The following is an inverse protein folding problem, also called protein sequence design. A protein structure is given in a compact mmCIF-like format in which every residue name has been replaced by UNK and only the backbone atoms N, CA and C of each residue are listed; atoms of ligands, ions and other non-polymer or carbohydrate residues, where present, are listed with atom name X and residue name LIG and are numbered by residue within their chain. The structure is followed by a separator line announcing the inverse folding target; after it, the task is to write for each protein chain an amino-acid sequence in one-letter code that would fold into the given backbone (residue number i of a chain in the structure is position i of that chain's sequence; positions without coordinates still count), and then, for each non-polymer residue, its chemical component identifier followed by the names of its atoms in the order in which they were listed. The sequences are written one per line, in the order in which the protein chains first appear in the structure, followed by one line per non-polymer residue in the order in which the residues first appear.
data_IF_152551083967
#
_entry.id   IF_152551083967
#
_cell.length_a   1.000
_cell.length_b   1.000
_cell.length_c   1.000
_cell.angle_alpha   90.00
_cell.angle_beta   90.00
_cell.angle_gamma   90.00
#
_symmetry.space_group_name_H-M   'P 1'
#
loop_
_entity.id
_entity.type
_entity.pdbx_description
1 polymer ?
#
# COMPACT_ATOMS: atom_id res chain seq x y z
N UNK A 1 19.08 -28.38 1.05
CA UNK A 1 19.85 -27.68 0.59
C UNK A 1 20.97 -28.64 1.26
N UNK A 2 22.03 -29.17 0.72
CA UNK A 2 23.04 -30.37 1.61
C UNK A 2 23.88 -29.84 2.84
N UNK A 3 23.14 -29.62 4.19
CA UNK A 3 23.74 -29.17 5.15
C UNK A 3 25.54 -29.35 5.67
N UNK A 4 25.53 -30.33 5.29
CA UNK A 4 27.28 -30.75 5.36
C UNK A 4 27.95 -30.42 4.02
N UNK A 5 27.65 -29.66 3.00
CA UNK A 5 28.09 -28.84 2.03
C UNK A 5 28.89 -27.33 2.31
N UNK A 6 27.23 -27.02 3.09
CA UNK A 6 27.48 -25.64 3.74
C UNK A 6 28.29 -25.51 4.93
N UNK A 7 28.39 -26.28 5.53
CA UNK A 7 29.26 -26.56 6.85
C UNK A 7 30.78 -26.61 6.29
N UNK A 8 30.94 -27.19 5.46
CA UNK A 8 32.10 -27.46 4.56
C UNK A 8 33.00 -26.12 4.09
N UNK A 9 31.98 -25.68 3.76
CA UNK A 9 32.14 -24.39 2.96
C UNK A 9 32.45 -23.32 3.72
N UNK A 10 31.70 -23.40 4.89
CA UNK A 10 32.33 -22.57 5.72
C UNK A 10 33.45 -22.56 6.70
N UNK A 11 33.74 -23.90 6.79
CA UNK A 11 34.74 -24.45 7.18
C UNK A 11 36.00 -24.04 6.72
N UNK A 12 35.88 -24.04 5.17
CA UNK A 12 37.33 -23.52 4.00
C UNK A 12 37.33 -21.56 4.32
N UNK A 13 36.65 -20.96 4.13
CA UNK A 13 36.29 -19.67 4.36
C UNK A 13 37.29 -19.18 5.82
N UNK A 14 37.02 -20.27 6.86
CA UNK A 14 37.59 -19.83 8.53
C UNK A 14 38.56 -20.28 8.39
N UNK A 15 39.85 -20.61 7.50
CA UNK A 15 40.98 -21.08 7.61
C UNK A 15 41.51 -20.43 8.32
N UNK A 16 41.72 -19.09 8.05
CA UNK A 16 42.68 -18.29 8.69
C UNK A 16 41.90 -17.55 9.90
N UNK A 17 41.64 -18.20 10.09
CA UNK A 17 40.98 -17.84 12.15
C UNK A 17 41.62 -18.57 13.11
N UNK A 18 42.23 -18.00 14.34
CA UNK A 18 42.66 -18.71 15.70
C UNK A 18 41.56 -19.86 15.61
N UNK A 19 42.31 -20.69 16.08
CA UNK A 19 41.72 -22.04 16.18
C UNK A 19 40.14 -22.31 17.03
N UNK A 20 40.40 -21.40 18.41
CA UNK A 20 39.40 -21.28 19.05
C UNK A 20 38.17 -20.47 18.42
N UNK A 21 38.53 -19.53 18.07
CA UNK A 21 37.44 -18.54 17.39
C UNK A 21 36.81 -19.25 16.21
N UNK A 22 37.49 -20.26 15.50
CA UNK A 22 37.03 -20.83 14.84
C UNK A 22 35.61 -22.20 14.99
N UNK A 23 36.51 -22.90 16.37
CA UNK A 23 35.71 -23.67 16.51
C UNK A 23 34.20 -22.90 17.12
N UNK A 24 34.11 -22.07 18.00
CA UNK A 24 33.10 -21.35 18.43
C UNK A 24 32.01 -20.82 17.72
N UNK A 25 32.33 -20.27 15.82
CA UNK A 25 31.69 -20.05 14.89
C UNK A 25 31.30 -21.48 14.42
N UNK A 26 31.72 -22.34 14.28
CA UNK A 26 31.38 -23.82 13.99
C UNK A 26 30.02 -24.49 14.55
N UNK A 27 30.47 -23.96 16.25
CA UNK A 27 29.44 -24.89 17.14
C UNK A 27 28.32 -24.00 16.99
N UNK A 28 28.65 -22.72 17.16
CA UNK A 28 27.23 -21.58 16.72
C UNK A 28 26.56 -21.71 15.91
N UNK A 29 27.04 -22.19 14.94
CA UNK A 29 26.27 -22.50 13.40
C UNK A 29 26.02 -24.13 13.31
N UNK A 30 26.49 -24.69 14.37
CA UNK A 30 25.77 -26.28 14.31
C UNK A 30 24.69 -26.26 15.54
N UNK A 31 24.98 -25.50 16.40
CA UNK A 31 23.96 -25.19 17.04
C UNK A 31 22.17 -24.35 16.44
N UNK A 32 22.75 -23.58 15.41
CA UNK A 32 21.81 -22.90 14.92
C UNK A 32 20.97 -23.73 13.54
N UNK A 33 21.68 -24.47 13.14
CA UNK A 33 21.68 -25.50 12.01
C UNK A 33 20.52 -27.07 13.26
N UNK A 34 20.81 -27.02 13.96
CA UNK A 34 20.26 -28.05 14.95
C UNK A 34 18.98 -27.54 15.58
N UNK A 35 18.73 -26.26 15.86
CA UNK A 35 18.02 -25.63 16.18
C UNK A 35 16.58 -25.70 14.80
N UNK A 36 17.50 -25.25 13.70
CA UNK A 36 16.66 -25.26 12.29
C UNK A 36 16.17 -26.87 12.16
N UNK A 37 17.32 -27.62 11.87
CA UNK A 37 16.89 -29.69 11.90
C UNK A 37 15.78 -29.80 13.33
N UNK A 38 15.33 -28.91 14.20
CA UNK A 38 14.56 -29.88 15.08
C UNK A 38 13.12 -28.94 14.72
N UNK A 39 13.15 -28.14 13.73
CA UNK A 39 12.06 -27.93 12.97
C UNK A 39 11.67 -28.97 11.68
N UNK A 40 12.46 -29.66 11.29
CA UNK A 40 12.00 -30.28 10.01
C UNK A 40 11.79 -32.13 10.67
N UNK A 41 12.49 -32.50 11.54
CA UNK A 41 11.94 -33.94 12.15
C UNK A 41 10.51 -34.13 12.12
N UNK A 42 10.06 -35.21 12.07
CA UNK A 42 8.57 -35.78 11.97
C UNK A 42 8.34 -36.25 13.20
N UNK A 43 7.59 -36.02 14.19
CA UNK A 43 7.24 -36.44 15.42
C UNK A 43 5.47 -36.61 15.15
N UNK A 44 5.53 -37.79 14.91
CA UNK A 44 3.92 -38.48 15.33
C UNK A 44 2.63 -38.34 14.08
N UNK A 45 2.99 -39.13 13.56
CA UNK A 45 2.17 -39.43 11.69
C UNK A 45 0.59 -39.10 12.33
N UNK A 46 -0.06 -38.84 12.85
CA UNK A 46 -1.49 -38.53 13.07
C UNK A 46 -1.47 -37.07 13.54
N UNK A 47 -0.78 -36.04 14.31
CA UNK A 47 -0.42 -34.98 14.26
C UNK A 47 -0.30 -33.95 13.47
N UNK A 48 0.94 -34.37 12.37
CA UNK A 48 1.17 -34.44 10.96
C UNK A 48 0.39 -34.54 9.69
N UNK A 49 -0.78 -34.99 9.86
CA UNK A 49 -2.06 -35.14 9.05
C UNK A 49 -3.14 -34.26 9.62
N UNK A 50 -3.16 -34.07 11.03
CA UNK A 50 -4.18 -33.02 11.36
C UNK A 50 -3.66 -31.26 11.07
N UNK A 51 -2.65 -31.28 11.26
CA UNK A 51 -1.74 -30.19 11.09
C UNK A 51 -1.84 -29.53 9.65
N UNK A 52 -1.59 -30.58 8.50
CA UNK A 52 -1.79 -30.71 7.05
C UNK A 52 -3.21 -30.10 6.67
N UNK A 53 -3.92 -31.18 7.18
CA UNK A 53 -5.66 -30.70 7.26
C UNK A 53 -5.83 -29.11 7.24
N UNK A 54 -5.76 -28.67 8.91
CA UNK A 54 -5.73 -27.37 8.87
C UNK A 54 -5.40 -26.29 7.79
N UNK A 55 -4.00 -26.59 7.94
CA UNK A 55 -3.05 -25.79 6.81
C UNK A 55 -3.76 -26.16 5.80
N UNK A 56 -4.55 -27.29 4.99
CA UNK A 56 -5.06 -27.14 3.73
C UNK A 56 -5.98 -26.68 3.86
N UNK A 57 -7.23 -26.75 4.74
CA UNK A 57 -8.60 -25.78 4.45
C UNK A 57 -8.14 -24.64 4.62
N UNK A 58 -7.16 -23.58 5.74
CA UNK A 58 -6.91 -22.56 6.14
C UNK A 58 -6.32 -22.21 4.52
N UNK A 59 -5.31 -22.82 3.82
CA UNK A 59 -5.20 -22.60 2.34
C UNK A 59 -6.44 -22.25 1.23
N UNK A 60 -6.81 -23.33 1.37
CA UNK A 60 -7.92 -23.12 0.45
C UNK A 60 -9.10 -22.31 0.72
N UNK A 61 -9.54 -21.57 1.99
CA UNK A 61 -10.76 -20.86 2.43
C UNK A 61 -9.77 -19.40 1.87
N UNK A 62 -8.53 -19.32 2.17
CA UNK A 62 -8.16 -18.21 1.54
C UNK A 62 -7.88 -17.88 -0.02
N UNK A 63 -7.64 -19.21 -0.55
CA UNK A 63 -7.56 -19.00 -2.17
C UNK A 63 -8.82 -19.01 -2.76
N UNK A 64 -10.05 -19.26 -1.83
CA UNK A 64 -11.26 -19.62 -2.59
C UNK A 64 -11.77 -17.99 -2.64
N UNK A 65 -11.05 -17.32 -1.16
CA UNK A 65 -11.09 -15.90 -1.63
C UNK A 65 -10.26 -15.00 -2.44
N UNK A 66 -9.08 -15.33 -2.79
CA UNK A 66 -8.67 -14.55 -4.14
C UNK A 66 -9.49 -15.01 -5.56
N UNK A 67 -10.04 -16.43 -5.45
CA UNK A 67 -10.46 -16.63 -6.96
C UNK A 67 -11.87 -15.76 -7.05
N UNK A 68 -12.69 -15.70 -5.96
CA UNK A 68 -13.88 -14.96 -6.16
C UNK A 68 -13.56 -13.22 -6.66
N UNK A 69 -12.08 -12.92 -6.83
CA UNK A 69 -12.11 -11.67 -7.15
C UNK A 69 -12.10 -10.68 -6.33
N UNK A 70 -11.91 -11.40 -4.38
CA UNK A 70 -12.65 -10.41 -3.82
C UNK A 70 -11.45 -8.88 -3.19
N UNK A 71 -11.85 -8.08 -3.21
CA UNK A 71 -10.67 -6.56 -2.71
C UNK A 71 -9.72 -7.09 -1.41
N UNK A 72 -8.91 -6.23 -1.79
CA UNK A 72 -7.56 -6.79 -0.29
C UNK A 72 -8.41 -6.59 0.94
N UNK A 73 -9.19 -5.55 1.59
CA UNK A 73 -9.48 -5.61 2.40
C UNK A 73 -10.46 -6.57 3.25
N UNK A 74 -11.54 -7.57 2.09
CA UNK A 74 -11.87 -8.85 2.54
C UNK A 74 -11.48 -9.55 2.73
N UNK A 75 -9.55 -9.61 1.46
CA UNK A 75 -8.60 -10.99 1.87
C UNK A 75 -8.20 -10.48 3.44
N UNK A 76 -7.79 -9.69 3.84
CA UNK A 76 -7.39 -8.90 5.04
C UNK A 76 -8.10 -10.07 6.41
N UNK A 77 -9.31 -9.43 6.05
CA UNK A 77 -10.22 -9.69 6.71
C UNK A 77 -10.59 -10.85 6.98
N UNK A 78 -10.26 -11.27 6.08
CA UNK A 78 -10.52 -13.43 6.09
C UNK A 78 -8.87 -13.99 6.44
N UNK A 79 -8.26 -13.10 6.51
CA UNK A 79 -6.48 -13.87 7.37
C UNK A 79 -6.81 -13.38 8.69
N UNK A 80 -7.29 -12.44 9.04
CA UNK A 80 -7.31 -12.09 10.72
C UNK A 80 -8.01 -13.36 11.09
N UNK A 81 -9.19 -13.36 10.46
CA UNK A 81 -10.39 -14.20 11.04
C UNK A 81 -9.76 -15.67 11.28
N UNK A 82 -8.68 -16.37 9.95
CA UNK A 82 -8.76 -17.39 10.19
C UNK A 82 -7.35 -17.82 11.24
N UNK A 83 -6.46 -16.45 11.58
CA UNK A 83 -5.50 -16.54 12.23
C UNK A 83 -6.17 -16.51 13.96
N UNK A 84 -7.17 -16.06 14.41
CA UNK A 84 -7.56 -15.98 15.36
C UNK A 84 -8.21 -17.79 15.57
N UNK A 85 -8.62 -18.41 14.34
CA UNK A 85 -9.24 -20.10 14.93
C UNK A 85 -7.88 -20.51 15.10
N UNK A 86 -7.03 -20.66 14.45
CA UNK A 86 -5.83 -21.58 14.58
C UNK A 86 -5.00 -20.91 15.35
N UNK A 87 -4.81 -20.05 15.58
CA UNK A 87 -3.59 -19.21 16.93
C UNK A 87 -4.27 -18.99 17.96
N UNK A 88 -4.86 -19.20 19.97
CA UNK A 88 -5.01 -18.58 20.55
C UNK A 88 -4.12 -17.33 20.99
N UNK A 89 -4.96 -16.29 20.57
CA UNK A 89 -3.97 -14.92 21.03
C UNK A 89 -5.50 -13.70 21.15
N UNK A 90 -5.10 -13.12 21.92
CA UNK A 90 -5.76 -11.74 22.81
C UNK A 90 -6.00 -10.89 21.52
N UNK A 91 -5.17 -10.72 20.98
CA UNK A 91 -5.40 -9.87 19.95
C UNK A 91 -4.12 -10.14 18.37
N UNK A 92 -4.44 -9.82 16.99
CA UNK A 92 -3.70 -9.85 15.91
C UNK A 92 -3.97 -8.43 15.26
N UNK A 93 -2.75 -8.19 14.55
CA UNK A 93 -3.14 -6.93 13.91
C UNK A 93 -1.75 -7.24 12.06
N UNK A 94 -1.99 -7.38 10.73
CA UNK A 94 -1.96 -6.59 9.61
C UNK A 94 -1.59 -5.74 9.39
N UNK A 95 -0.02 -5.32 9.03
CA UNK A 95 0.58 -4.14 8.91
C UNK A 95 0.84 -4.28 7.58
N UNK A 96 0.83 -3.07 6.41
CA UNK A 96 1.58 -3.01 5.23
C UNK A 96 2.87 -2.19 4.81
N UNK A 97 3.78 -2.51 4.29
CA UNK A 97 4.65 -1.54 4.36
C UNK A 97 5.08 -0.66 2.97
N UNK A 98 4.77 0.68 3.59
CA UNK A 98 4.61 1.87 2.75
C UNK A 98 5.71 2.85 2.10
N UNK A 99 5.75 2.71 0.89
CA UNK A 99 6.87 2.95 0.10
C UNK A 99 7.82 4.05 0.66
N UNK A 100 7.61 4.82 1.89
CA UNK A 100 8.46 5.77 2.99
C UNK A 100 9.54 4.76 3.92
N UNK A 101 9.28 3.06 4.04
CA UNK A 101 9.71 2.60 4.59
C UNK A 101 8.98 2.15 5.59
N UNK A 102 7.70 3.01 6.57
CA UNK A 102 6.86 2.59 7.53
C UNK A 102 5.79 1.42 7.75
N UNK A 103 5.82 1.14 8.65
CA UNK A 103 4.63 0.31 8.76
C UNK A 103 3.34 0.43 8.97
N UNK A 104 2.35 0.52 8.22
CA UNK A 104 0.76 1.16 8.02
C UNK A 104 -0.10 -0.20 8.71
N UNK A 105 -0.83 -0.04 9.99
CA UNK A 105 -1.74 -0.79 10.22
C UNK A 105 -2.94 -0.96 9.12
N UNK A 106 -2.95 -2.13 8.67
CA UNK A 106 -4.33 -2.27 7.53
C UNK A 106 -5.74 -2.60 8.81
N UNK A 107 -5.12 -3.29 9.47
CA UNK A 107 -6.52 -4.57 9.76
C UNK A 107 -6.05 -4.83 11.48
N UNK A 108 -6.75 -5.01 12.23
CA UNK A 108 -6.96 -5.48 13.53
C UNK A 108 -7.70 -6.38 14.58
N UNK A 109 -7.93 -7.29 15.16
CA UNK A 109 -8.87 -7.94 16.25
C UNK A 109 -8.21 -7.96 16.98
N UNK A 110 -9.39 -8.07 18.34
CA UNK A 110 -9.07 -8.49 19.84
C UNK A 110 -8.69 -7.26 20.43
N UNK A 111 -8.31 -5.79 20.05
CA UNK A 111 -7.71 -4.63 20.36
C UNK A 111 -8.74 -3.95 20.76
N UNK A 112 -9.04 -3.04 22.29
CA UNK A 112 -9.82 -2.65 22.47
C UNK A 112 -10.16 -1.30 21.71
N UNK A 113 -10.79 -0.66 20.49
CA UNK A 113 -10.96 -0.05 19.01
C UNK A 113 -10.14 -0.16 18.21
N UNK A 114 -10.81 -1.33 17.46
CA UNK A 114 -10.08 -2.62 16.40
C UNK A 114 -9.88 -1.37 15.23
N UNK A 115 -11.57 -0.73 14.57
CA UNK A 115 -11.29 0.54 13.74
C UNK A 115 -10.52 2.09 14.01
N UNK A 116 -10.15 2.19 15.14
CA UNK A 116 -9.57 3.42 15.64
C UNK A 116 -7.62 3.40 15.35
N UNK A 117 -7.50 1.67 15.24
CA UNK A 117 -5.55 1.62 14.99
C UNK A 117 -5.72 1.46 13.42
N UNK A 118 -7.03 1.05 12.79
CA UNK A 118 -6.78 1.12 11.17
C UNK A 118 -6.02 2.28 10.83
N UNK A 119 -4.90 2.36 9.79
CA UNK A 119 -4.03 3.67 9.40
C UNK A 119 -3.38 4.73 9.88
N UNK A 120 -2.76 3.80 11.09
CA UNK A 120 -1.78 4.04 12.01
C UNK A 120 -0.66 3.64 11.52
N UNK A 121 0.37 4.45 11.41
CA UNK A 121 1.94 4.10 10.68
C UNK A 121 2.57 4.45 11.66
N UNK A 122 3.49 3.97 11.60
CA UNK A 122 4.44 2.97 12.84
C UNK A 122 5.73 3.00 12.20
N UNK A 123 7.72 3.28 12.64
CA UNK A 123 8.13 2.39 12.64
C UNK A 123 9.18 1.86 14.10
N UNK A 124 9.68 1.12 14.32
CA UNK A 124 10.24 0.49 15.26
C UNK A 124 11.56 0.02 14.92
N UNK A 125 12.27 -0.18 16.06
CA UNK A 125 13.89 -0.84 16.26
C UNK A 125 13.22 -2.65 15.58
N UNK A 126 12.62 -3.23 16.35
CA UNK A 126 12.16 -4.41 16.01
C UNK A 126 11.52 -4.49 14.73
N UNK A 127 10.55 -3.52 14.12
CA UNK A 127 10.22 -3.89 12.33
C UNK A 127 11.11 -3.41 11.81
N UNK A 128 12.40 -3.09 11.90
CA UNK A 128 13.61 -2.69 11.57
C UNK A 128 14.53 -3.80 11.06
N UNK A 129 14.53 -4.47 12.29
CA UNK A 129 15.46 -5.90 12.60
C UNK A 129 14.62 -7.13 11.46
N UNK A 130 13.36 -7.15 12.09
CA UNK A 130 12.82 -8.06 11.11
C UNK A 130 12.82 -7.76 9.46
N UNK A 131 12.77 -6.16 8.90
CA UNK A 131 12.90 -6.35 7.67
C UNK A 131 14.75 -6.82 7.18
N UNK A 132 15.32 -6.54 7.84
CA UNK A 132 16.94 -6.99 7.84
C UNK A 132 17.21 -8.05 7.62
N UNK A 133 16.43 -8.96 8.28
CA UNK A 133 16.40 -10.59 8.99
C UNK A 133 15.27 -11.10 7.82
N UNK A 134 14.38 -10.79 7.55
CA UNK A 134 13.40 -11.04 6.69
C UNK A 134 12.60 -12.49 8.05
N UNK A 135 13.21 -12.36 9.25
CA UNK A 135 12.64 -14.04 9.70
C UNK A 135 11.58 -13.38 10.88
N UNK A 136 10.73 -14.28 10.97
CA UNK A 136 9.98 -14.05 12.92
C UNK A 136 10.92 -13.65 13.61
N UNK A 137 10.15 -13.29 14.24
CA UNK A 137 10.31 -12.62 15.90
C UNK A 137 9.28 -12.92 16.74
N UNK A 138 9.52 -13.62 18.00
CA UNK A 138 8.92 -13.78 19.35
C UNK A 138 9.81 -13.67 20.59
N UNK A 139 8.70 -12.95 21.19
CA UNK A 139 9.23 -12.55 22.75
C UNK A 139 8.18 -13.21 23.70
N UNK A 140 8.65 -13.97 24.47
CA UNK A 140 8.02 -14.13 25.41
C UNK A 140 7.29 -13.29 26.36
N UNK A 141 8.50 -12.51 26.69
CA UNK A 141 7.84 -10.83 27.70
C UNK A 141 8.12 -10.20 26.73
N UNK A 142 7.95 -8.85 26.44
CA UNK A 142 7.84 -7.81 26.00
C UNK A 142 8.52 -6.71 26.89
N UNK A 143 8.59 -7.11 28.25
CA UNK A 143 9.15 -6.27 29.04
C UNK A 143 10.50 -6.82 29.59
N UNK A 144 10.86 -7.30 29.15
CA UNK A 144 12.36 -7.97 28.97
C UNK A 144 13.50 -7.71 27.47
N UNK A 145 12.48 -7.04 26.35
CA UNK A 145 13.35 -6.36 25.22
C UNK A 145 13.31 -5.10 25.48
N UNK A 146 14.36 -4.57 25.87
CA UNK A 146 13.92 -2.70 25.74
C UNK A 146 14.10 -2.20 24.52
N UNK A 147 14.52 -2.87 22.95
CA UNK A 147 13.97 -2.21 22.07
C UNK A 147 12.40 -2.31 21.37
N UNK A 148 11.69 -2.75 22.19
CA UNK A 148 10.30 -3.13 21.96
C UNK A 148 9.74 -1.53 22.67
N UNK A 149 9.14 -0.90 21.32
CA UNK A 149 8.12 0.27 21.57
C UNK A 149 7.01 -0.11 21.30
N UNK A 150 5.97 -0.21 22.17
CA UNK A 150 4.44 -0.10 21.63
C UNK A 150 4.32 0.99 20.33
N UNK A 151 3.70 0.52 19.44
CA UNK A 151 3.44 2.20 18.74
C UNK A 151 1.54 3.07 19.23
N UNK A 152 1.70 4.10 18.95
CA UNK A 152 0.45 4.68 19.22
C UNK A 152 -0.81 4.03 19.16
N UNK A 153 -1.58 3.31 20.13
CA UNK A 153 -2.66 2.46 20.19
C UNK A 153 -2.87 1.15 20.33
N UNK A 154 -1.05 0.74 20.19
CA UNK A 154 -1.43 -0.31 20.72
C UNK A 154 -1.84 -1.20 21.77
N UNK A 155 -2.47 -2.23 21.01
CA UNK A 155 -2.96 -3.18 22.83
C UNK A 155 -1.86 -3.52 23.58
N UNK A 156 -1.82 -3.65 25.25
CA UNK A 156 -0.92 -3.95 25.82
C UNK A 156 -0.88 -5.63 25.94
N UNK A 157 0.20 -5.95 25.35
CA UNK A 157 0.93 -7.39 25.33
C UNK A 157 1.49 -7.42 26.19
N UNK A 158 1.79 -8.69 26.57
CA UNK A 158 2.98 -9.57 27.39
C UNK A 158 3.87 -9.99 26.22
N UNK A 159 3.08 -11.09 26.11
CA UNK A 159 3.80 -11.95 24.60
C UNK A 159 3.18 -11.71 23.48
N UNK A 160 4.29 -11.82 22.47
CA UNK A 160 4.51 -10.87 21.04
C UNK A 160 5.21 -11.96 20.08
N UNK A 161 4.46 -12.33 19.11
CA UNK A 161 4.90 -12.47 17.93
C UNK A 161 4.56 -12.04 16.70
N UNK A 162 5.50 -11.78 15.99
CA UNK A 162 5.71 -10.85 14.42
C UNK A 162 6.29 -12.35 13.37
N UNK A 163 5.39 -12.35 11.99
CA UNK A 163 5.51 -12.79 11.02
C UNK A 163 5.65 -12.22 9.69
N UNK A 164 7.11 -11.91 8.84
CA UNK A 164 6.71 -11.06 7.80
C UNK A 164 6.42 -12.19 7.05
N UNK A 165 5.43 -10.75 6.70
CA UNK A 165 4.65 -11.41 4.79
C UNK A 165 5.40 -11.38 3.56
N UNK A 166 6.60 -12.40 3.56
CA UNK A 166 7.30 -12.61 2.35
C UNK A 166 6.49 -13.31 0.75
N UNK A 167 6.79 -12.24 -0.48
CA UNK A 167 6.57 -12.59 -1.22
C UNK A 167 8.17 -12.67 -2.33
N UNK A 168 8.76 -13.74 -3.05
CA UNK A 168 9.94 -14.01 -3.71
C UNK A 168 10.92 -13.15 -2.93
N UNK A 169 11.11 -13.14 -1.65
CA UNK A 169 11.92 -12.58 -1.01
C UNK A 169 11.68 -11.01 -0.45
N UNK A 170 10.82 -10.43 -1.20
CA UNK A 170 10.37 -8.92 -0.82
C UNK A 170 9.36 -8.97 0.40
N UNK A 171 9.45 -7.86 1.17
CA UNK A 171 8.71 -8.16 2.78
C UNK A 171 7.26 -7.11 2.09
N UNK A 172 6.23 -7.65 2.04
CA UNK A 172 4.82 -7.11 2.17
C UNK A 172 4.83 -5.96 3.03
N UNK A 173 4.61 -6.67 4.45
CA UNK A 173 4.14 -5.85 5.48
C UNK A 173 4.60 -7.22 6.84
N UNK A 174 3.86 -7.12 7.80
CA UNK A 174 4.32 -7.84 8.92
C UNK A 174 2.73 -8.39 9.52
N UNK A 175 2.69 -9.85 9.83
CA UNK A 175 1.17 -10.51 10.82
C UNK A 175 1.27 -10.50 12.20
N UNK A 176 1.05 -10.09 12.95
CA UNK A 176 1.48 -9.90 14.77
C UNK A 176 0.51 -10.53 15.62
N UNK A 177 0.74 -11.30 16.57
CA UNK A 177 -0.36 -11.80 17.58
C UNK A 177 0.50 -11.36 18.85
N UNK A 178 -0.53 -10.85 19.35
CA UNK A 178 -0.19 -10.23 21.35
C UNK A 178 -1.42 -10.98 22.22
N UNK A 179 -0.71 -11.38 23.15
CA UNK A 179 -1.52 -12.21 24.72
C UNK A 179 -0.92 -11.03 25.56
N UNK A 180 -1.98 -11.09 26.51
CA UNK A 180 -1.89 -9.57 27.58
C UNK A 180 -1.63 -10.77 28.84
N UNK A 181 -0.95 -11.76 29.17
CA UNK A 181 -0.47 -12.23 30.21
C UNK A 181 1.04 -12.94 28.74
N UNK A 182 1.82 -13.39 30.34
CA UNK A 182 3.41 -13.72 29.98
C UNK A 182 2.96 -15.17 29.59
N UNK A 183 2.32 -15.69 27.94
CA UNK A 183 2.05 -16.59 27.86
C UNK A 183 3.00 -16.80 26.40
N UNK A 184 4.04 -17.75 26.61
CA UNK A 184 4.83 -17.67 24.84
C UNK A 184 4.13 -18.31 23.68
N UNK A 185 4.42 -17.93 22.43
CA UNK A 185 3.31 -18.66 22.01
C UNK A 185 4.41 -20.33 21.26
N UNK A 186 3.48 -21.16 21.41
CA UNK A 186 4.46 -22.24 21.14
C UNK A 186 4.59 -22.79 19.75
N UNK A 187 5.48 -23.70 19.29
CA UNK A 187 6.36 -23.65 17.97
C UNK A 187 5.14 -24.05 17.01
N UNK A 188 3.93 -25.55 17.18
CA UNK A 188 3.18 -25.28 16.48
C UNK A 188 2.21 -24.34 15.93
N UNK A 189 1.82 -23.34 17.25
CA UNK A 189 1.17 -22.03 16.66
C UNK A 189 2.00 -20.97 15.70
N UNK A 190 3.34 -21.19 15.88
CA UNK A 190 4.25 -20.10 15.33
C UNK A 190 4.32 -21.00 13.85
N UNK A 191 4.59 -22.17 13.82
CA UNK A 191 4.34 -22.79 12.64
C UNK A 191 3.24 -22.46 11.44
N UNK A 192 1.94 -22.26 12.38
CA UNK A 192 0.59 -22.63 11.48
C UNK A 192 0.42 -20.58 11.43
N UNK A 193 0.53 -20.02 12.11
CA UNK A 193 0.64 -18.83 11.94
C UNK A 193 2.01 -17.82 10.76
N UNK A 194 3.29 -18.98 10.15
CA UNK A 194 3.92 -18.97 8.98
C UNK A 194 3.14 -19.56 7.89
N UNK A 195 2.78 -20.57 7.95
CA UNK A 195 2.16 -20.71 6.62
C UNK A 195 1.08 -20.05 6.73
N UNK A 196 0.20 -19.65 7.69
CA UNK A 196 -0.75 -18.53 7.24
C UNK A 196 -0.32 -17.20 6.47
N UNK A 197 0.31 -16.81 7.16
CA UNK A 197 1.28 -15.43 6.32
C UNK A 197 1.90 -15.71 5.36
N UNK A 198 2.32 -17.07 4.76
CA UNK A 198 2.41 -16.90 3.74
C UNK A 198 1.67 -17.24 2.52
N UNK A 199 0.44 -17.43 2.63
CA UNK A 199 -0.51 -18.14 2.08
C UNK A 199 -1.62 -16.48 2.01
N UNK A 200 -1.26 -15.38 2.80
CA UNK A 200 -1.75 -14.09 2.87
C UNK A 200 -0.71 -13.28 2.41
N UNK A 201 0.20 -13.18 2.07
CA UNK A 201 1.20 -12.69 1.78
C UNK A 201 1.02 -12.73 -0.13
N UNK A 202 0.99 -13.92 -0.48
CA UNK A 202 0.75 -14.22 -2.13
C UNK A 202 -0.49 -13.70 -2.02
N UNK A 203 -1.86 -13.96 -1.74
CA UNK A 203 -3.11 -13.39 -1.86
C UNK A 203 -2.65 -11.82 -1.69
N UNK A 204 -2.49 -10.85 -1.17
CA UNK A 204 -1.89 -9.52 -0.93
C UNK A 204 -1.41 -9.14 -1.92
N UNK A 205 -0.26 -10.30 -2.28
CA UNK A 205 0.21 -9.63 -3.95
C UNK A 205 -0.56 -9.57 -4.82
N UNK A 206 -1.04 -10.45 -5.06
CA UNK A 206 -2.21 -11.29 -6.36
C UNK A 206 -3.06 -9.59 -6.33
N UNK A 207 -3.93 -9.38 -4.84
CA UNK A 207 -5.15 -8.19 -5.45
C UNK A 207 -4.23 -7.03 -4.96
N UNK A 208 -3.48 -6.30 -4.91
CA UNK A 208 -2.48 -5.37 -5.20
C UNK A 208 -2.18 -5.13 -6.72
N UNK A 209 -1.91 -6.65 -7.07
CA UNK A 209 -1.08 -6.12 -8.82
C UNK A 209 -2.81 -6.40 -9.28
N UNK A 210 -3.67 -7.00 -9.37
CA UNK A 210 -5.14 -6.73 -9.99
C UNK A 210 -5.56 -5.23 -9.41
N UNK A 211 -5.58 -4.59 -8.71
CA UNK A 211 -6.27 -3.36 -8.18
C UNK A 211 -4.85 -2.83 -8.87
N UNK A 212 -3.70 -2.78 -8.71
CA UNK A 212 -2.92 -1.72 -10.34
C UNK A 212 -3.85 -2.01 -11.60
N UNK A 213 -3.29 -3.23 -11.86
CA UNK A 213 -4.33 -3.46 -13.47
C UNK A 213 -5.33 -3.04 -13.75
N UNK A 214 -6.65 -2.51 -12.67
CA UNK A 214 -7.61 -2.41 -13.10
C UNK A 214 -7.61 -0.83 -12.89
N UNK A 215 -6.62 0.10 -12.28
CA UNK A 215 -6.38 1.26 -12.23
C UNK A 215 -5.98 1.24 -13.27
N UNK A 216 -4.73 1.03 -14.06
CA UNK A 216 -4.17 1.11 -15.16
C UNK A 216 -5.67 1.08 -16.50
N UNK A 217 -5.70 0.25 -16.30
CA UNK A 217 -7.22 -0.40 -17.59
C UNK A 217 -8.14 1.39 -17.41
N UNK A 218 -8.28 1.59 -16.12
CA UNK A 218 -9.34 2.62 -16.24
C UNK A 218 -8.97 3.79 -16.69
N UNK A 219 -7.47 4.30 -16.01
CA UNK A 219 -6.41 4.96 -16.78
C UNK A 219 -6.58 5.36 -18.90
N UNK A 220 -6.52 4.06 -18.92
CA UNK A 220 -6.40 4.06 -20.51
C UNK A 220 -7.59 3.99 -21.00
N UNK A 221 -8.63 3.59 -20.46
CA UNK A 221 -10.27 3.69 -20.80
C UNK A 221 -10.15 5.68 -21.09
N UNK A 222 -10.16 6.39 -19.74
CA UNK A 222 -10.33 7.60 -20.22
C UNK A 222 -9.19 8.48 -21.35
N UNK A 223 -7.88 8.00 -21.05
CA UNK A 223 -7.28 8.49 -22.06
C UNK A 223 -7.73 8.34 -23.58
N UNK A 224 -8.31 7.00 -23.66
CA UNK A 224 -9.22 7.07 -24.70
C UNK A 224 -10.41 7.68 -25.51
N UNK A 225 -10.78 7.52 -24.57
CA UNK A 225 -12.11 8.82 -24.58
C UNK A 225 -11.94 9.88 -24.93
N UNK A 226 -11.08 10.58 -24.20
CA UNK A 226 -10.06 12.49 -24.80
C UNK A 226 -9.88 12.11 -26.11
N UNK A 227 -8.92 11.17 -26.97
CA UNK A 227 -8.58 10.89 -27.41
C UNK A 227 -9.24 11.06 -28.61
N UNK A 228 -10.76 10.17 -28.59
CA UNK A 228 -11.66 10.29 -29.51
C UNK A 228 -12.46 11.65 -29.75
N UNK A 229 -13.06 12.14 -28.76
CA UNK A 229 -12.85 13.77 -28.44
C UNK A 229 -12.17 14.40 -29.42
N UNK A 230 -11.89 14.48 -29.20
CA UNK A 230 -10.08 14.73 -30.34
C UNK A 230 -10.31 14.92 -31.90
N UNK A 231 -10.05 13.36 -31.71
CA UNK A 231 -10.40 12.80 -33.74
C UNK A 231 -11.83 13.42 -34.08
N UNK A 232 -12.69 13.16 -33.73
CA UNK A 232 -13.86 13.47 -34.36
C UNK A 232 -14.17 15.16 -34.54
N UNK A 233 -13.23 16.13 -34.35
CA UNK A 233 -13.10 17.83 -34.42
C UNK A 233 -13.93 18.15 -33.36
N UNK A 234 -14.39 17.82 -31.71
CA UNK A 234 -14.74 18.45 -31.00
C UNK A 234 -14.17 19.61 -30.93
N UNK A 235 -14.79 20.61 -29.96
CA UNK A 235 -14.65 22.10 -29.53
C UNK A 235 -14.06 21.83 -28.60
N UNK A 236 -12.75 22.85 -28.15
CA UNK A 236 -11.56 22.99 -27.58
C UNK A 236 -12.71 22.66 -26.10
N UNK A 237 -13.67 23.10 -25.95
CA UNK A 237 -14.42 23.24 -24.73
C UNK A 237 -14.96 21.93 -24.74
N UNK A 238 -15.01 21.15 -25.29
CA UNK A 238 -15.79 19.80 -25.25
C UNK A 238 -14.28 19.02 -24.99
N UNK A 239 -13.20 19.27 -25.36
CA UNK A 239 -11.95 18.36 -25.31
C UNK A 239 -11.74 18.71 -23.77
N UNK A 240 -11.77 20.13 -23.48
CA UNK A 240 -11.29 20.05 -21.64
C UNK A 240 -12.49 19.88 -21.27
N UNK A 241 -13.54 19.69 -21.09
CA UNK A 241 -14.59 18.78 -20.22
C UNK A 241 -14.67 17.88 -20.58
N UNK A 242 -13.98 16.63 -21.28
CA UNK A 242 -13.70 15.36 -21.59
C UNK A 242 -12.39 14.98 -20.40
N UNK A 243 -11.51 16.15 -21.05
CA UNK A 243 -10.26 15.78 -19.69
C UNK A 243 -10.50 15.55 -18.02
N UNK A 244 -11.40 16.97 -17.70
CA UNK A 244 -12.02 17.16 -16.47
C UNK A 244 -12.97 15.76 -16.37
N UNK A 245 -13.95 15.22 -16.66
CA UNK A 245 -14.99 14.52 -16.54
C UNK A 245 -13.36 13.01 -16.40
N UNK A 246 -12.45 12.29 -17.16
CA UNK A 246 -11.83 11.51 -17.40
C UNK A 246 -11.11 11.42 -15.86
N UNK A 247 -11.11 12.83 -15.56
CA UNK A 247 -9.91 13.04 -14.06
C UNK A 247 -10.78 12.80 -13.35
N UNK A 248 -12.11 12.90 -12.90
CA UNK A 248 -12.80 12.57 -12.48
C UNK A 248 -13.16 11.38 -12.22
N UNK A 249 -13.48 10.94 -13.16
CA UNK A 249 -13.50 9.18 -12.83
C UNK A 249 -12.57 8.06 -12.58
N UNK A 250 -11.01 8.90 -12.79
CA UNK A 250 -10.65 8.57 -12.53
C UNK A 250 -9.60 8.26 -10.84
N UNK A 251 -10.01 9.52 -10.45
CA UNK A 251 -10.11 9.50 -8.56
C UNK A 251 -11.41 9.59 -8.13
N UNK A 252 -12.64 9.03 -8.81
CA UNK A 252 -13.82 9.52 -8.21
C UNK A 252 -14.01 10.76 -7.44
N UNK A 253 -13.82 11.95 -8.42
CA UNK A 253 -13.56 13.44 -7.62
C UNK A 253 -15.16 13.79 -8.27
N UNK A 254 -16.24 14.12 -7.38
CA UNK A 254 -17.34 14.71 -7.37
C UNK A 254 -17.26 16.39 -7.60
N UNK A 255 -16.23 16.97 -7.69
CA UNK A 255 -16.36 18.21 -8.13
C UNK A 255 -14.41 18.85 -8.99
N UNK A 256 -14.42 20.11 -9.70
CA UNK A 256 -13.61 20.39 -10.30
C UNK A 256 -13.48 21.39 -11.17
N UNK A 257 -12.40 21.90 -11.26
CA UNK A 257 -12.29 22.70 -12.69
C UNK A 257 -10.80 22.55 -13.62
N UNK A 258 -11.30 22.43 -14.80
CA UNK A 258 -9.73 22.72 -15.84
C UNK A 258 -9.84 24.17 -15.89
N UNK A 259 -8.62 24.70 -15.45
CA UNK A 259 -7.82 26.00 -15.50
C UNK A 259 -6.98 25.77 -16.67
N UNK A 260 -7.16 26.76 -17.91
CA UNK A 260 -6.42 26.73 -19.01
C UNK A 260 -5.45 28.34 -19.05
N UNK A 261 -4.39 28.24 -19.62
CA UNK A 261 -4.05 29.56 -19.93
C UNK A 261 -4.61 30.30 -21.31
N UNK A 262 -4.93 31.51 -21.10
CA UNK A 262 -5.48 31.80 -22.13
C UNK A 262 -5.01 33.59 -22.53
N UNK A 263 -5.82 34.09 -23.92
CA UNK A 263 -4.69 34.97 -24.36
C UNK A 263 -4.84 36.37 -23.63
N UNK A 264 -6.06 36.38 -22.68
CA UNK A 264 -6.57 37.11 -21.76
C UNK A 264 -5.84 36.84 -20.45
N UNK A 265 -5.31 35.43 -19.96
CA UNK A 265 -5.00 35.26 -18.53
C UNK A 265 -5.13 33.81 -18.42
N UNK A 266 -5.14 33.37 -17.41
CA UNK A 266 -5.72 32.06 -17.06
C UNK A 266 -7.39 31.90 -16.86
N UNK A 267 -8.23 31.07 -17.52
CA UNK A 267 -9.48 31.02 -17.38
C UNK A 267 -10.16 29.61 -17.34
N UNK A 268 -11.46 29.52 -16.66
CA UNK A 268 -12.11 28.38 -16.31
C UNK A 268 -12.74 27.69 -17.76
N UNK A 269 -11.73 27.04 -18.37
CA UNK A 269 -12.07 25.74 -19.28
C UNK A 269 -12.70 24.35 -19.19
N UNK A 270 -13.21 24.54 -18.23
CA UNK A 270 -14.36 23.33 -17.84
C UNK A 270 -14.63 23.12 -16.58
N UNK A 271 -15.90 22.61 -15.86
CA UNK A 271 -16.18 22.53 -14.82
C UNK A 271 -17.25 21.03 -14.22
N UNK A 272 -16.86 20.37 -13.23
CA UNK A 272 -17.56 19.59 -12.86
C UNK A 272 -18.49 19.58 -11.11
N UNK A 273 -19.43 19.10 -11.02
CA UNK A 273 -20.12 19.76 -9.99
C UNK A 273 -20.65 20.62 -9.86
N UNK A 274 -22.04 20.63 -9.13
CA UNK A 274 -23.02 22.07 -8.75
C UNK A 274 -22.48 23.48 -8.10
N UNK A 275 -21.33 22.99 -7.19
CA UNK A 275 -20.76 24.19 -6.82
C UNK A 275 -20.05 24.94 -8.04
N UNK A 276 -19.18 24.57 -8.80
CA UNK A 276 -18.59 25.62 -10.28
C UNK A 276 -19.64 25.47 -10.81
N UNK A 277 -20.94 25.38 -10.94
CA UNK A 277 -21.96 25.54 -12.26
C UNK A 277 -21.71 26.81 -12.75
N UNK A 278 -21.83 27.43 -14.29
CA UNK A 278 -21.60 28.85 -14.63
C UNK A 278 -20.25 29.15 -14.33
N UNK A 279 -19.30 28.51 -14.14
CA UNK A 279 -17.55 28.79 -13.76
C UNK A 279 -16.90 28.93 -15.64
N UNK A 280 -17.60 28.28 -16.16
CA UNK A 280 -16.84 28.07 -17.50
C UNK A 280 -16.83 29.27 -18.62
N UNK A 281 -15.25 29.69 -18.93
CA UNK A 281 -15.45 30.82 -19.73
C UNK A 281 -15.42 32.11 -18.97
N UNK A 282 -15.31 32.30 -17.51
CA UNK A 282 -14.81 33.16 -16.84
C UNK A 282 -13.74 33.18 -16.92
N UNK A 283 -12.69 34.13 -15.94
CA UNK A 283 -11.20 34.30 -15.48
C UNK A 283 -11.32 33.69 -14.32
N UNK A 284 -10.34 33.07 -14.64
CA UNK A 284 -9.54 31.69 -12.89
C UNK A 284 -9.83 33.21 -11.81
N UNK A 285 -10.41 32.51 -10.62
CA UNK A 285 -9.86 33.13 -8.94
C UNK A 285 -8.50 33.33 -8.84
N UNK A 286 -7.98 34.89 -8.48
CA UNK A 286 -6.80 35.43 -8.33
C UNK A 286 -5.76 34.60 -8.06
N UNK A 287 -6.29 33.46 -7.10
CA UNK A 287 -5.04 32.53 -6.24
C UNK A 287 -4.94 31.22 -7.38
N UNK A 288 -5.87 31.13 -8.24
CA UNK A 288 -5.80 29.55 -8.56
C UNK A 288 -5.65 30.15 -9.57
N UNK A 289 -5.37 31.35 -10.31
CA UNK A 289 -4.51 32.27 -11.55
C UNK A 289 -2.80 31.96 -11.66
N UNK A 290 -2.59 32.45 -10.53
CA UNK A 290 -1.08 32.54 -10.12
C UNK A 290 -0.66 30.25 -9.78
N UNK A 291 -1.50 29.76 -9.31
CA UNK A 291 -0.58 28.59 -9.17
C UNK A 291 -1.21 27.53 -10.37
N UNK A 292 -2.13 28.07 -11.28
CA UNK A 292 -2.30 27.59 -12.89
C UNK A 292 -1.07 27.50 -14.13
N UNK A 293 -0.62 28.70 -13.54
CA UNK A 293 0.68 29.46 -14.63
C UNK A 293 1.80 28.84 -14.18
N UNK A 294 1.72 28.38 -13.62
CA UNK A 294 3.18 27.62 -12.60
C UNK A 294 3.09 25.89 -13.11
N UNK A 295 4.21 25.95 -13.37
CA UNK A 295 4.15 24.06 -13.71
C UNK A 295 5.11 23.50 -12.34
N UNK A 296 3.97 22.72 -11.63
CA UNK A 296 4.41 22.54 -10.48
C UNK A 296 3.99 21.34 -10.61
N UNK A 297 4.78 20.31 -9.28
CA UNK A 297 4.71 18.78 -9.13
C UNK A 297 2.91 18.87 -8.81
N UNK A 298 2.55 17.55 -8.91
CA UNK A 298 0.74 17.74 -8.40
C UNK A 298 1.00 17.56 -6.32
N UNK A 299 0.31 18.71 -6.21
CA UNK A 299 0.22 19.26 -4.62
C UNK A 299 -1.44 19.42 -4.09
N UNK A 300 -1.28 18.64 -2.93
CA UNK A 300 -2.47 18.83 -1.73
C UNK A 300 -2.79 19.64 -1.08
N UNK A 301 -3.41 20.77 -0.98
CA UNK A 301 -3.86 21.98 -0.22
C UNK A 301 -5.04 21.68 0.72
N UNK A 302 -4.62 21.45 2.05
CA UNK A 302 -6.03 21.07 3.18
C UNK A 302 -6.56 23.06 3.15
N UNK A 303 -7.51 23.30 3.63
CA UNK A 303 -8.21 24.42 4.20
C UNK A 303 -7.62 25.64 3.11
N UNK A 304 -8.02 24.98 2.00
CA UNK A 304 -7.60 26.13 0.65
C UNK A 304 -9.10 26.44 -0.10
N UNK A 305 -10.43 26.11 0.23
CA UNK A 305 -11.75 26.15 -0.32
C UNK A 305 -11.78 27.95 -0.25
N UNK A 306 -10.97 28.29 0.31
CA UNK A 306 -10.90 29.79 0.38
C UNK A 306 -10.46 30.58 -1.57
N UNK A 307 -9.53 29.82 -1.66
CA UNK A 307 -8.34 29.86 -3.09
C UNK A 307 -9.51 29.54 -4.08
N UNK A 308 -10.75 28.80 -3.60
CA UNK A 308 -11.61 28.46 -5.19
C UNK A 308 -12.28 29.44 -5.33
N UNK A 309 -13.09 30.67 -4.04
CA UNK A 309 -13.68 31.69 -4.24
C UNK A 309 -15.20 31.00 -4.18
N UNK A 310 -15.20 29.83 -3.52
CA UNK A 310 -16.56 29.21 -3.31
C UNK A 310 -16.88 28.48 -2.36
N UNK A 311 -18.00 28.31 -1.38
CA UNK A 311 -17.78 28.20 0.08
C UNK A 311 -18.16 26.26 -0.71
N UNK A 312 -16.70 25.84 -0.17
CA UNK A 312 -16.90 24.26 -0.30
C UNK A 312 -16.90 23.27 0.75
N UNK A 313 -17.45 22.39 1.36
CA UNK A 313 -16.89 21.75 2.47
C UNK A 313 -16.26 20.59 1.67
N UNK A 314 -14.58 20.90 1.07
CA UNK A 314 -14.11 19.89 0.91
C UNK A 314 -12.93 19.85 1.70
N UNK A 315 -12.57 18.61 2.19
CA UNK A 315 -11.31 18.58 3.08
C UNK A 315 -9.30 18.82 1.98
N UNK A 316 -9.78 18.62 0.76
CA UNK A 316 -8.35 18.88 0.32
C UNK A 316 -8.59 19.26 -0.92
N UNK A 317 -8.21 20.19 -1.66
CA UNK A 317 -8.04 20.20 -2.72
C UNK A 317 -6.51 19.63 -3.70
N UNK A 318 -6.84 19.11 -4.97
CA UNK A 318 -5.51 18.46 -5.46
C UNK A 318 -5.15 19.25 -6.65
N UNK A 319 -4.64 19.41 -6.77
CA UNK A 319 -3.74 20.42 -8.43
C UNK A 319 -3.05 19.50 -8.92
N UNK A 320 -3.37 19.17 -10.06
CA UNK A 320 -2.56 18.33 -11.20
C UNK A 320 -2.23 19.24 -12.33
N UNK A 321 -1.34 19.24 -12.51
CA UNK A 321 -0.56 20.07 -13.98
C UNK A 321 -0.75 19.50 -14.98
N UNK A 322 -1.29 19.92 -15.92
CA UNK A 322 -1.95 19.86 -17.46
C UNK A 322 -0.63 19.92 -17.97
N UNK A 323 0.43 19.60 -18.21
CA UNK A 323 1.70 19.59 -18.91
C UNK A 323 2.09 18.47 -19.33
N UNK A 324 3.51 18.48 -20.40
CA UNK A 324 4.80 17.76 -20.51
C UNK A 324 5.64 18.09 -20.42
N UNK A 325 6.72 17.79 -20.56
CA UNK A 325 8.49 18.78 -20.57
C UNK A 325 8.49 20.25 -21.51
N UNK A 326 7.35 20.09 -22.48
CA UNK A 326 7.93 21.05 -23.50
C UNK A 326 6.43 22.20 -23.41
N UNK A 327 5.03 21.76 -22.86
CA UNK A 327 4.06 22.34 -22.89
C UNK A 327 3.36 22.53 -21.18
N UNK A 328 2.95 23.94 -20.88
CA UNK A 328 2.43 23.59 -20.03
C UNK A 328 0.76 23.85 -20.72
N UNK A 329 -0.08 23.49 -20.41
CA UNK A 329 -1.36 23.65 -20.56
C UNK A 329 -2.42 24.72 -19.30
N UNK A 330 -2.36 24.25 -18.54
CA UNK A 330 -3.31 24.51 -17.20
C UNK A 330 -2.97 23.51 -16.09
N UNK A 331 -4.20 23.54 -15.02
CA UNK A 331 -3.55 22.74 -13.96
C UNK A 331 -5.37 22.28 -13.54
N UNK A 332 -5.20 20.86 -13.54
CA UNK A 332 -6.55 20.05 -12.63
C UNK A 332 -6.60 20.75 -11.37
N UNK A 333 -7.98 20.94 -11.12
CA UNK A 333 -8.08 21.24 -10.34
C UNK A 333 -9.12 21.00 -9.26
N UNK A 334 -9.15 19.81 -8.07
CA UNK A 334 -10.59 18.43 -8.29
C UNK A 334 -10.10 18.60 -6.59
N UNK A 335 -11.72 18.58 -6.03
CA UNK A 335 -12.18 18.34 -4.78
C UNK A 335 -12.26 16.68 -4.80
N UNK A 336 -11.17 16.64 -3.15
CA UNK A 336 -11.64 15.12 -2.40
C UNK A 336 -12.09 15.19 -1.62
N UNK A 337 -13.30 15.19 -1.64
CA UNK A 337 -14.32 14.76 -0.26
C UNK A 337 -13.94 13.73 0.68
N UNK A 338 -13.13 12.68 0.40
CA UNK A 338 -13.37 11.42 0.84
C UNK A 338 -11.56 11.11 1.03
N UNK A 339 -10.50 12.24 0.74
CA UNK A 339 -9.25 11.69 1.03
C UNK A 339 -8.64 10.13 0.88
N UNK A 340 -9.08 9.90 -0.20
CA UNK A 340 -8.62 8.74 -0.93
C UNK A 340 -8.09 9.19 -1.76
N UNK A 341 -6.26 8.95 -1.28
CA UNK A 341 -5.28 9.46 -2.40
C UNK A 341 -5.52 8.73 -3.70
N UNK A 342 -5.67 9.29 -4.76
CA UNK A 342 -5.51 8.57 -6.08
C UNK A 342 -3.82 8.73 -6.03
N UNK A 343 -3.08 7.53 -6.93
CA UNK A 343 -2.04 7.56 -7.31
C UNK A 343 -1.54 8.60 -7.93
N UNK A 344 -0.17 9.42 -7.29
CA UNK A 344 -0.01 10.54 -7.85
C UNK A 344 0.83 10.35 -9.49
N UNK A 345 1.13 9.26 -9.63
CA UNK A 345 1.70 9.04 -10.98
C UNK A 345 0.56 8.91 -11.77
N UNK A 346 -0.40 8.27 -11.62
CA UNK A 346 -1.58 7.88 -12.49
C UNK A 346 -2.10 9.42 -12.80
N UNK A 347 -2.17 9.94 -11.91
CA UNK A 347 -2.97 11.33 -12.37
C UNK A 347 -1.90 12.49 -13.20
N UNK A 348 -0.56 12.02 -12.99
CA UNK A 348 0.72 12.67 -13.61
C UNK A 348 0.49 12.13 -15.36
N UNK A 349 0.53 10.84 -15.34
CA UNK A 349 0.65 9.89 -16.70
C UNK A 349 -0.64 10.65 -17.40
N UNK A 350 -2.26 10.81 -16.62
CA UNK A 350 -3.19 11.15 -17.38
C UNK A 350 -3.34 12.46 -18.18
N UNK A 351 -2.58 13.23 -17.02
CA UNK A 351 -2.69 14.63 -17.41
C UNK A 351 -1.57 15.14 -18.04
N UNK A 352 -0.94 14.26 -18.55
CA UNK A 352 0.70 14.57 -19.57
C UNK A 352 -0.15 14.54 -20.80
N UNK A 353 -0.81 13.41 -20.56
CA UNK A 353 -1.80 12.54 -22.22
C UNK A 353 -2.41 13.88 -22.25
N UNK A 354 -3.43 14.22 -21.62
CA UNK A 354 -3.98 15.40 -21.63
C UNK A 354 -4.04 16.45 -22.26
N UNK A 355 -2.56 17.36 -22.08
CA UNK A 355 -1.91 18.24 -22.64
C UNK A 355 -1.67 17.96 -23.93
N UNK A 356 -1.32 17.01 -24.35
CA UNK A 356 -1.26 16.46 -25.63
C UNK A 356 -2.22 16.65 -26.66
N UNK A 357 -3.53 16.23 -26.09
CA UNK A 357 -4.59 16.08 -26.71
C UNK A 357 -5.07 17.06 -26.89
N UNK A 358 -5.56 18.07 -25.51
CA UNK A 358 -5.77 20.07 -25.81
C UNK A 358 -4.60 20.33 -26.37
N UNK A 359 -3.57 20.31 -26.71
CA UNK A 359 -2.41 20.66 -27.50
C UNK A 359 -3.14 20.70 -29.23
N UNK A 360 -3.32 19.63 -29.41
CA UNK A 360 -3.65 19.32 -30.45
C UNK A 360 -4.62 19.63 -31.17
N UNK A 361 -6.19 19.54 -30.53
CA UNK A 361 -7.32 19.97 -30.48
C UNK A 361 -7.33 21.68 -30.80
N UNK A 362 -6.03 22.42 -30.24
CA UNK A 362 -6.04 23.76 -30.87
C UNK A 362 -5.48 24.27 -31.63
N UNK A 363 -4.53 23.02 -32.30
CA UNK A 363 -3.45 23.38 -33.30
C UNK A 363 -4.36 23.32 -34.41
N UNK A 364 -5.56 22.09 -34.39
CA UNK A 364 -6.44 21.62 -35.60
C UNK A 364 -7.19 22.99 -36.32
N UNK A 365 -7.35 24.27 -35.15
CA UNK A 365 -8.14 25.31 -35.48
C UNK A 365 -7.65 26.23 -35.99
N UNK A 366 -6.50 26.58 -36.19
CA UNK A 366 -5.82 27.44 -36.01
C UNK A 366 -5.02 27.63 -37.70
#
# INVERSE_FOLDING_TARGET
MNTDRLLRDVEKRLKDLPEAARAEVLDALREEISRERRWIEPGNTVENERERRVEAETLRDVLEAINRGARLDVIIEEVLKQLARIVTSDCCWLTLLDPDGRLRVIAARGTTGDAQVAGTRFRDALSDLIRERLLPLHLADVQAEERFTPWPGAPLVRSWAVIPLLVEGELLGLLALGRIQVEPFGEEELHLAKALAFSAAAAIRKAKLLDQVKRYAGLMEQVVAVDHVVFNGATLEAVAQAILDGAGRIGSYQGGLLVVQGPSGPRVAASMGEVFEGTVGKPAPSDLASVATRRLAPARLRESAEMLGVDVPAQEVYLVPVSTPELHVGTLVLLDPDGETPDDQLMEAYASRAATAYRHAALSRG
#
